data_IF_121755104997
#
_entry.id   IF_121755104997
#
_cell.length_a   1.000
_cell.length_b   1.000
_cell.length_c   1.000
_cell.angle_alpha   90.00
_cell.angle_beta   90.00
_cell.angle_gamma   90.00
#
_symmetry.space_group_name_H-M   'P 1'
#
loop_
_entity.id
_entity.type
_entity.pdbx_description
1 polymer ?
#
# COMPACT_ATOMS: atom_id res chain seq x y z
N UNK A 1 17.43 -18.33 13.75
CA UNK A 1 16.39 -19.14 13.36
C UNK A 1 15.76 -19.16 12.47
N UNK A 2 15.60 -20.25 11.31
CA UNK A 2 15.09 -20.29 10.53
C UNK A 2 13.66 -19.20 10.04
N UNK A 3 14.15 -18.62 9.53
CA UNK A 3 12.82 -17.34 9.07
C UNK A 3 11.38 -18.40 8.59
N UNK A 4 10.65 -18.90 9.08
CA UNK A 4 9.47 -20.45 9.39
C UNK A 4 8.48 -19.49 8.39
N UNK A 5 7.95 -19.58 6.74
CA UNK A 5 6.90 -18.75 6.10
C UNK A 5 5.82 -19.35 6.83
N UNK A 6 4.78 -18.17 7.44
CA UNK A 6 3.89 -18.58 7.69
C UNK A 6 3.09 -18.45 6.42
N UNK A 7 2.85 -17.91 5.64
CA UNK A 7 1.95 -18.19 4.15
C UNK A 7 3.27 -17.98 2.77
N UNK A 8 2.93 -19.69 1.93
CA UNK A 8 3.70 -19.57 0.99
C UNK A 8 2.51 -19.82 -0.50
N UNK A 9 2.70 -18.62 -1.38
CA UNK A 9 1.87 -18.84 -2.63
C UNK A 9 2.32 -19.15 -3.77
N UNK A 10 2.48 -20.29 -4.49
CA UNK A 10 3.11 -20.41 -6.25
C UNK A 10 2.22 -20.68 -7.05
N UNK A 11 2.99 -20.13 -8.47
CA UNK A 11 2.17 -19.73 -9.71
C UNK A 11 0.84 -19.59 -9.34
N UNK A 12 -0.01 -18.95 -8.45
CA UNK A 12 -1.10 -18.79 -7.92
C UNK A 12 -1.71 -18.04 -9.36
N UNK A 13 -2.88 -19.01 -10.36
CA UNK A 13 -3.51 -18.49 -11.54
C UNK A 13 -5.14 -18.72 -10.78
N UNK A 14 -5.77 -17.44 -11.38
CA UNK A 14 -7.25 -17.73 -10.95
C UNK A 14 -7.93 -16.45 -12.46
N UNK A 15 -8.99 -16.98 -13.09
CA UNK A 15 -9.50 -16.51 -14.09
C UNK A 15 -11.63 -16.15 -14.13
N UNK A 16 -11.93 -15.66 -14.67
CA UNK A 16 -13.38 -14.89 -15.01
C UNK A 16 -13.54 -14.91 -15.80
N UNK A 17 -14.09 -16.13 -16.53
CA UNK A 17 -14.23 -16.00 -18.22
C UNK A 17 -13.27 -16.26 -18.89
N UNK A 18 -12.74 -14.93 -19.63
CA UNK A 18 -11.54 -14.15 -20.41
C UNK A 18 -10.73 -13.27 -19.46
N UNK A 19 -11.26 -12.49 -18.36
CA UNK A 19 -10.19 -12.14 -17.54
C UNK A 19 -9.62 -12.77 -16.56
N UNK A 20 -8.51 -12.41 -16.52
CA UNK A 20 -6.92 -13.52 -15.57
C UNK A 20 -7.27 -12.07 -14.39
N UNK A 21 -7.87 -12.11 -13.05
CA UNK A 21 -7.87 -12.01 -12.30
C UNK A 21 -6.52 -12.16 -11.39
N UNK A 22 -6.06 -13.20 -11.79
CA UNK A 22 -4.59 -13.41 -10.70
C UNK A 22 -3.69 -14.38 -11.99
N UNK A 23 -2.45 -13.96 -12.37
CA UNK A 23 -1.33 -14.50 -13.15
C UNK A 23 -0.27 -14.93 -12.48
N UNK A 24 0.15 -15.89 -12.36
CA UNK A 24 1.32 -16.65 -11.90
C UNK A 24 1.75 -15.86 -10.08
N UNK A 25 1.26 -15.35 -9.45
CA UNK A 25 1.34 -14.56 -8.75
C UNK A 25 1.78 -16.01 -7.73
N UNK A 26 3.20 -15.39 -6.98
CA UNK A 26 4.33 -16.07 -6.13
C UNK A 26 4.15 -15.02 -4.95
N UNK A 27 4.37 -15.34 -3.36
CA UNK A 27 4.04 -14.86 -2.60
C UNK A 27 4.59 -15.33 -1.24
N UNK A 28 5.99 -15.03 -0.11
CA UNK A 28 5.97 -15.85 0.92
C UNK A 28 5.61 -14.51 1.97
N UNK A 29 5.01 -14.81 2.82
CA UNK A 29 4.83 -13.81 4.40
C UNK A 29 5.56 -14.82 5.17
N UNK A 30 6.30 -13.89 6.29
CA UNK A 30 6.96 -14.42 7.31
C UNK A 30 6.05 -14.94 8.46
N UNK A 31 6.56 -15.37 9.10
CA UNK A 31 5.55 -15.54 10.89
C UNK A 31 5.71 -14.11 11.16
N UNK A 32 4.56 -14.26 11.91
CA UNK A 32 4.33 -12.93 12.60
C UNK A 32 4.80 -11.42 11.95
N UNK A 33 4.54 -11.66 10.75
CA UNK A 33 4.71 -9.91 9.67
C UNK A 33 3.18 -9.89 9.52
N UNK A 34 3.27 -8.42 9.70
CA UNK A 34 2.03 -7.46 9.19
C UNK A 34 2.24 -6.96 7.63
N UNK A 35 1.44 -8.12 7.04
CA UNK A 35 2.19 -8.03 5.10
C UNK A 35 0.48 -7.25 4.44
N UNK A 36 1.09 -6.40 3.63
CA UNK A 36 -0.21 -5.63 2.93
C UNK A 36 0.27 -5.69 1.47
N UNK A 37 -1.00 -6.44 1.22
CA UNK A 37 -1.53 -5.77 -0.64
C UNK A 37 -2.07 -4.81 -0.85
N UNK A 38 -0.79 -4.05 -1.31
CA UNK A 38 -1.53 -2.36 -1.90
C UNK A 38 -1.61 -2.39 -3.37
N UNK A 39 -3.16 -1.53 -4.05
CA UNK A 39 -2.78 -1.75 -5.90
C UNK A 39 -4.48 -0.82 -5.76
N UNK A 40 -4.22 -0.99 -7.15
CA UNK A 40 -5.59 -0.36 -7.82
C UNK A 40 -6.93 -1.13 -7.50
N UNK A 41 -8.32 -0.54 -7.56
CA UNK A 41 -9.26 -0.98 -7.43
C UNK A 41 -9.23 -2.60 -8.89
N UNK A 42 -9.48 -3.55 -8.65
CA UNK A 42 -9.95 -4.51 -10.00
C UNK A 42 -8.00 -5.28 -9.90
N UNK A 43 -7.13 -4.97 -9.44
CA UNK A 43 -5.79 -5.41 -9.54
C UNK A 43 -5.53 -6.94 -8.82
N UNK A 44 -6.92 -7.49 -8.64
CA UNK A 44 -6.83 -8.83 -7.89
C UNK A 44 -6.20 -8.78 -6.46
N UNK A 45 -6.10 -8.14 -5.88
CA UNK A 45 -6.27 -7.81 -4.51
C UNK A 45 -6.90 -9.28 -3.49
N UNK A 46 -7.88 -9.06 -3.75
CA UNK A 46 -9.39 -9.31 -3.04
C UNK A 46 -9.14 -10.82 -3.37
N UNK A 47 -8.82 -11.06 -4.76
CA UNK A 47 -8.83 -12.63 -5.13
C UNK A 47 -7.84 -13.38 -4.49
N UNK A 48 -6.49 -12.55 -4.31
CA UNK A 48 -5.63 -13.14 -3.85
C UNK A 48 -6.03 -13.82 -2.23
N UNK A 49 -6.40 -12.85 -1.36
CA UNK A 49 -7.01 -12.75 0.02
C UNK A 49 -7.71 -14.01 0.08
N UNK A 50 -8.73 -13.75 -0.94
CA UNK A 50 -9.85 -14.82 -0.45
C UNK A 50 -9.51 -16.28 -1.24
N UNK A 51 -8.31 -16.54 -2.02
CA UNK A 51 -7.82 -17.95 -2.21
C UNK A 51 -7.13 -18.29 -1.61
N UNK A 52 -6.69 -17.35 -0.32
CA UNK A 52 -5.45 -17.74 0.56
C UNK A 52 -6.13 -18.57 1.84
N UNK A 53 -7.35 -17.65 2.10
CA UNK A 53 -8.63 -17.95 3.14
C UNK A 53 -9.36 -18.57 2.76
N UNK A 54 -9.52 -19.78 1.45
CA UNK A 54 -10.25 -20.40 0.68
C UNK A 54 -11.54 -20.51 0.54
N UNK A 55 -12.24 -18.83 -0.07
CA UNK A 55 -13.44 -18.50 -0.20
C UNK A 55 -13.33 -18.48 -2.05
N UNK A 56 -12.26 -18.63 -2.55
CA UNK A 56 -12.12 -18.75 -3.81
C UNK A 56 -11.31 -20.00 -4.09
N UNK A 57 -11.34 -21.09 -4.90
CA UNK A 57 -10.40 -21.88 -5.47
C UNK A 57 -10.06 -20.68 -6.91
N UNK A 58 -8.66 -21.53 -6.56
CA UNK A 58 -8.06 -21.02 -7.73
C UNK A 58 -7.64 -21.87 -9.05
N UNK A 59 -7.56 -21.53 -9.77
CA UNK A 59 -7.37 -22.53 -11.02
C UNK A 59 -6.35 -23.71 -11.04
N UNK A 60 -5.29 -22.89 -10.58
CA UNK A 60 -3.99 -23.52 -10.72
C UNK A 60 -2.77 -23.04 -9.48
N UNK A 61 -1.93 -23.47 -9.52
CA UNK A 61 -1.10 -23.31 -7.96
C UNK A 61 -1.17 -23.58 -6.92
N UNK A 62 -0.71 -23.28 -5.87
CA UNK A 62 -0.93 -24.04 -4.48
C UNK A 62 -1.15 -22.99 -3.36
N UNK A 63 -1.15 -23.07 -2.30
CA UNK A 63 -0.86 -22.22 -1.34
C UNK A 63 -0.88 -23.24 0.21
N UNK A 64 0.55 -22.91 0.97
CA UNK A 64 0.46 -23.83 2.11
C UNK A 64 0.35 -22.27 3.26
N UNK A 65 -0.10 -22.92 4.40
CA UNK A 65 0.02 -22.24 5.78
C UNK A 65 0.70 -22.98 6.85
N UNK A 66 1.62 -22.50 6.85
CA UNK A 66 2.31 -23.62 7.94
C UNK A 66 3.34 -24.65 7.80
N UNK A 67 4.04 -24.28 6.46
CA UNK A 67 3.93 -25.19 5.45
C UNK A 67 3.42 -26.49 5.17
N UNK A 68 1.89 -26.48 5.41
CA UNK A 68 0.67 -27.42 4.80
C UNK A 68 0.00 -26.76 4.07
N UNK A 69 0.00 -27.77 2.95
CA UNK A 69 -0.91 -27.56 1.82
C UNK A 69 -2.30 -27.39 2.40
N UNK A 70 -2.86 -26.41 2.28
CA UNK A 70 -4.75 -25.95 2.42
C UNK A 70 -5.34 -25.83 0.65
N UNK A 71 -4.54 -26.33 -0.26
CA UNK A 71 -5.65 -25.89 -1.51
C UNK A 71 -7.33 -26.87 -1.52
N UNK A 72 -6.72 -27.61 -0.79
CA UNK A 72 -8.52 -28.53 -0.49
C UNK A 72 -9.36 -28.73 0.19
N UNK A 73 -8.92 -27.08 0.99
CA UNK A 73 -9.50 -27.09 2.55
C UNK A 73 -10.49 -26.19 2.75
N UNK A 74 -11.64 -26.47 2.84
CA UNK A 74 -12.74 -25.50 2.85
C UNK A 74 -12.42 -24.03 4.07
N UNK A 75 -13.02 -22.61 4.01
CA UNK A 75 -12.42 -21.83 4.39
C UNK A 75 -12.36 -21.92 6.46
N UNK A 76 -13.80 -22.58 6.76
CA UNK A 76 -13.94 -22.92 8.50
C UNK A 76 -12.34 -24.20 8.91
N UNK A 77 -11.94 -24.80 8.26
CA UNK A 77 -11.07 -25.70 7.81
C UNK A 77 -9.29 -25.28 8.24
N UNK A 78 -9.30 -24.18 7.81
CA UNK A 78 -7.91 -23.62 7.47
C UNK A 78 -7.42 -22.69 8.30
N UNK A 79 -6.61 -22.53 9.06
CA UNK A 79 -5.71 -21.90 10.38
C UNK A 79 -5.62 -20.66 9.70
N UNK A 80 -7.01 -19.99 9.60
CA UNK A 80 -6.96 -18.53 8.80
C UNK A 80 -8.79 -17.81 9.65
N UNK A 81 -8.43 -16.90 9.74
CA UNK A 81 -9.64 -15.86 10.27
C UNK A 81 -9.54 -14.75 9.15
N UNK A 82 -10.83 -14.33 9.20
CA UNK A 82 -11.13 -12.97 7.89
C UNK A 82 -12.05 -12.28 8.44
N UNK A 83 -11.58 -11.25 8.07
CA UNK A 83 -12.49 -9.81 8.60
C UNK A 83 -12.53 -9.29 7.01
N UNK A 84 -13.77 -9.03 6.98
CA UNK A 84 -14.21 -8.65 5.04
C UNK A 84 -15.15 -7.26 5.23
N UNK A 85 -15.04 -6.74 3.93
CA UNK A 85 -15.34 -5.20 4.03
C UNK A 85 -16.88 -4.96 4.96
N UNK A 86 -16.68 -4.09 5.47
CA UNK A 86 -17.88 -3.47 6.26
C UNK A 86 -17.93 -4.46 7.69
N UNK A 87 -18.86 -3.96 8.76
CA UNK A 87 -18.60 -4.51 10.03
C UNK A 87 -19.08 -6.19 10.02
N UNK A 88 -20.01 -6.58 9.19
CA UNK A 88 -20.86 -7.42 9.03
C UNK A 88 -21.33 -8.61 10.38
N UNK A 89 -21.36 -7.31 11.35
CA UNK A 89 -21.75 -8.16 12.96
C UNK A 89 -23.16 -8.63 12.83
N UNK A 90 -23.62 -9.49 13.68
CA UNK A 90 -24.77 -10.03 13.79
C UNK A 90 -25.89 -9.14 14.64
N UNK A 91 -26.35 -8.46 13.78
CA UNK A 91 -27.31 -6.85 14.36
C UNK A 91 -28.10 -7.39 15.16
N UNK A 92 -28.37 -8.81 15.62
CA UNK A 92 -29.70 -9.29 16.91
C UNK A 92 -28.57 -9.66 17.76
N UNK A 93 -27.44 -9.92 18.32
CA UNK A 93 -26.35 -10.07 18.95
C UNK A 93 -25.56 -9.15 19.72
N UNK A 94 -25.53 -9.06 20.98
CA UNK A 94 -24.85 -8.10 21.69
C UNK A 94 -23.46 -8.50 21.19
N UNK A 95 -22.44 -7.20 21.90
CA UNK A 95 -21.01 -7.52 21.82
C UNK A 95 -20.70 -9.00 22.25
N UNK A 96 -20.55 -9.30 23.23
CA UNK A 96 -20.30 -10.34 24.06
C UNK A 96 -20.74 -11.93 23.00
N UNK A 97 -21.50 -11.64 22.71
CA UNK A 97 -22.56 -12.58 21.81
C UNK A 97 -21.86 -12.70 20.54
N UNK A 98 -21.67 -11.48 19.90
CA UNK A 98 -20.75 -11.71 18.61
C UNK A 98 -19.36 -12.15 18.60
N UNK A 99 -18.78 -11.56 19.99
CA UNK A 99 -17.09 -12.23 20.09
C UNK A 99 -17.20 -14.10 20.42
N UNK A 100 -18.05 -14.21 21.22
CA UNK A 100 -17.99 -15.58 21.64
C UNK A 100 -18.82 -16.43 20.32
N UNK A 101 -19.32 -16.00 19.53
CA UNK A 101 -19.97 -17.07 18.48
C UNK A 101 -18.83 -17.68 18.43
N UNK A 102 -18.05 -17.86 17.84
CA UNK A 102 -16.86 -18.74 16.85
C UNK A 102 -16.77 -19.77 18.31
N UNK A 103 -16.81 -19.25 19.30
CA UNK A 103 -16.38 -20.79 20.01
C UNK A 103 -17.87 -21.74 20.33
N UNK A 104 -18.29 -20.75 20.41
CA UNK A 104 -19.79 -21.41 20.78
C UNK A 104 -20.15 -22.42 19.51
N UNK A 105 -20.16 -22.05 18.36
CA UNK A 105 -19.96 -23.26 16.93
C UNK A 105 -18.88 -24.32 16.87
N UNK A 106 -18.01 -24.18 17.86
CA UNK A 106 -16.72 -24.73 18.29
C UNK A 106 -17.17 -26.18 19.82
N UNK A 107 -18.39 -25.77 20.15
CA UNK A 107 -18.94 -25.94 21.32
C UNK A 107 -17.83 -26.21 22.87
N UNK A 108 -17.06 -25.39 22.86
CA UNK A 108 -16.45 -24.82 23.87
C UNK A 108 -17.32 -24.22 25.20
N UNK A 109 -16.73 -25.14 26.20
CA UNK A 109 -17.71 -24.75 27.82
C UNK A 109 -18.04 -23.27 27.87
N UNK A 110 -18.70 -23.10 28.38
CA UNK A 110 -19.53 -21.45 28.82
C UNK A 110 -18.68 -20.69 29.58
N UNK A 111 -18.11 -21.63 30.51
CA UNK A 111 -17.17 -21.09 31.12
C UNK A 111 -15.96 -20.15 31.10
N UNK A 112 -15.13 -21.32 29.92
CA UNK A 112 -14.14 -20.81 28.54
C UNK A 112 -14.37 -19.38 27.71
N UNK A 113 -15.91 -20.02 27.23
CA UNK A 113 -16.20 -18.70 26.56
C UNK A 113 -15.76 -17.43 27.13
N UNK A 114 -16.58 -17.31 28.38
CA UNK A 114 -16.95 -16.24 29.62
C UNK A 114 -15.52 -15.71 29.86
N UNK A 115 -14.34 -16.28 29.90
CA UNK A 115 -12.85 -15.93 30.19
C UNK A 115 -12.48 -15.67 29.18
N UNK A 116 -12.53 -15.98 27.99
CA UNK A 116 -11.81 -15.67 26.79
C UNK A 116 -12.95 -14.40 26.29
N UNK A 117 -13.92 -14.41 25.94
CA UNK A 117 -14.41 -13.16 25.88
C UNK A 117 -13.86 -11.30 26.37
N UNK A 118 -14.01 -11.80 28.11
CA UNK A 118 -13.66 -11.06 28.34
C UNK A 118 -12.45 -10.45 28.42
N UNK A 119 -11.20 -11.12 28.31
CA UNK A 119 -10.26 -11.14 27.86
C UNK A 119 -9.62 -10.14 26.68
N UNK A 120 -10.59 -10.49 25.71
CA UNK A 120 -10.62 -10.54 24.05
C UNK A 120 -11.54 -8.76 24.68
N UNK A 121 -12.37 -8.59 24.89
CA UNK A 121 -12.62 -7.50 25.14
C UNK A 121 -11.98 -6.18 25.84
N UNK A 122 -11.20 -6.71 26.86
CA UNK A 122 -9.91 -6.05 27.31
C UNK A 122 -9.00 -5.29 26.26
N UNK A 123 -8.77 -6.37 25.69
CA UNK A 123 -7.47 -6.15 24.65
C UNK A 123 -8.13 -5.69 23.70
N UNK A 124 -9.10 -4.97 23.02
CA UNK A 124 -9.20 -4.57 21.63
C UNK A 124 -9.92 -3.02 22.24
N UNK A 125 -10.04 -3.07 23.71
CA UNK A 125 -11.02 -1.79 24.47
C UNK A 125 -12.18 -1.56 24.40
N UNK A 126 -13.25 -2.63 24.69
CA UNK A 126 -14.60 -3.00 24.74
C UNK A 126 -14.79 -3.23 26.22
N UNK A 127 -14.12 -2.96 27.13
CA UNK A 127 -14.74 -3.15 28.52
C UNK A 127 -16.04 -2.54 29.05
N UNK A 128 -16.68 -2.44 29.40
CA UNK A 128 -18.27 -2.16 29.61
C UNK A 128 -19.47 -1.93 29.00
N UNK A 129 -19.47 -2.73 27.50
CA UNK A 129 -19.43 -2.55 25.89
C UNK A 129 -20.22 -4.00 25.67
N UNK A 130 -20.21 -5.00 26.70
CA UNK A 130 -20.57 -6.45 26.54
C UNK A 130 -22.35 -6.50 26.42
N UNK A 131 -23.06 -5.54 26.97
CA UNK A 131 -24.54 -6.24 26.44
C UNK A 131 -25.42 -5.29 25.29
N UNK A 132 -24.22 -4.27 25.16
CA UNK A 132 -24.75 -3.26 23.56
C UNK A 132 -24.50 -3.97 22.73
N UNK A 133 -25.63 -3.87 21.76
CA UNK A 133 -26.06 -4.22 20.00
C UNK A 133 -24.85 -3.23 18.93
N UNK A 134 -25.04 -3.92 17.87
CA UNK A 134 -24.19 -2.77 17.18
C UNK A 134 -24.54 -1.66 16.58
N UNK A 135 -25.95 -1.11 16.51
CA UNK A 135 -26.14 0.10 16.57
C UNK A 135 -26.31 0.55 17.60
N UNK A 136 -25.88 0.21 18.74
CA UNK A 136 -25.20 1.20 20.05
C UNK A 136 -23.95 1.59 20.02
N UNK A 137 -22.96 1.40 18.81
CA UNK A 137 -22.05 1.82 18.78
C UNK A 137 -21.15 2.09 17.70
N UNK A 138 -20.21 2.66 18.00
CA UNK A 138 -19.59 3.24 16.76
C UNK A 138 -18.77 2.98 16.13
N UNK A 139 -18.52 3.54 14.39
CA UNK A 139 -18.15 2.63 13.42
C UNK A 139 -16.62 1.99 13.93
N UNK A 140 -15.97 2.70 14.76
CA UNK A 140 -14.71 2.45 15.57
C UNK A 140 -14.78 0.86 16.75
N UNK A 141 -15.76 1.68 17.43
CA UNK A 141 -16.58 0.43 18.17
C UNK A 141 -16.51 -1.29 17.31
N UNK A 142 -17.59 -0.90 16.36
CA UNK A 142 -18.44 -2.14 15.18
C UNK A 142 -16.80 -2.72 14.92
N UNK A 143 -15.93 -1.93 14.40
CA UNK A 143 -14.52 -2.87 13.98
C UNK A 143 -13.71 -3.32 14.75
N UNK A 144 -13.79 -2.54 15.99
CA UNK A 144 -12.95 -3.44 17.43
C UNK A 144 -13.87 -4.63 17.29
N UNK A 145 -15.14 -5.06 17.97
CA UNK A 145 -15.70 -6.36 17.94
C UNK A 145 -15.51 -6.90 16.81
N UNK A 146 -15.51 -6.47 15.56
CA UNK A 146 -15.24 -7.79 14.38
C UNK A 146 -13.75 -8.29 13.98
N UNK A 147 -12.74 -7.12 14.68
CA UNK A 147 -11.46 -8.27 14.86
C UNK A 147 -11.52 -8.88 16.31
N UNK A 148 -11.95 -8.74 17.29
CA UNK A 148 -11.82 -9.34 18.67
C UNK A 148 -12.92 -10.69 18.16
N UNK A 149 -14.07 -10.56 17.33
CA UNK A 149 -14.64 -11.80 16.86
C UNK A 149 -13.67 -12.95 15.85
N UNK A 150 -12.99 -12.09 14.98
CA UNK A 150 -11.93 -13.34 14.18
C UNK A 150 -10.40 -13.77 15.25
N UNK A 151 -10.00 -12.63 15.79
CA UNK A 151 -8.64 -12.91 17.15
C UNK A 151 -8.96 -14.18 17.97
N UNK A 152 -10.43 -14.28 18.45
CA UNK A 152 -10.75 -15.20 19.59
C UNK A 152 -10.92 -17.02 19.20
N UNK A 153 -10.77 -17.00 17.87
CA UNK A 153 -10.69 -17.96 17.68
C UNK A 153 -8.79 -18.24 17.61
N UNK A 154 -8.28 -18.07 17.72
CA UNK A 154 -6.75 -17.91 17.93
C UNK A 154 -5.84 -18.84 16.95
N UNK A 155 -6.79 -18.57 15.18
CA UNK A 155 -5.76 -19.30 14.35
C UNK A 155 -4.67 -18.28 13.86
N UNK A 156 -3.59 -18.60 13.10
CA UNK A 156 -2.61 -18.89 12.66
C UNK A 156 -2.00 -17.36 12.05
N UNK A 157 -3.19 -17.07 11.16
CA UNK A 157 -3.34 -15.83 10.49
C UNK A 157 -4.99 -15.16 10.20
N UNK A 158 -4.41 -13.49 9.94
CA UNK A 158 -6.10 -13.28 10.04
C UNK A 158 -5.57 -12.27 8.63
N UNK A 159 -6.63 -12.07 8.13
CA UNK A 159 -6.71 -11.58 6.85
C UNK A 159 -8.00 -10.73 6.37
N UNK A 160 -7.53 -9.31 6.25
CA UNK A 160 -8.10 -8.35 6.78
C UNK A 160 -8.67 -7.60 4.77
N UNK A 161 -9.65 -7.82 4.70
CA UNK A 161 -10.61 -7.26 3.19
C UNK A 161 -10.73 -6.28 3.45
N UNK A 162 -10.36 -5.07 2.55
CA UNK A 162 -10.05 -3.10 3.31
C UNK A 162 -10.96 -3.04 4.51
N UNK A 163 -10.48 -3.59 5.59
CA UNK A 163 -10.84 -3.15 7.03
C UNK A 163 -11.31 -1.63 7.54
N UNK A 164 -10.76 -1.13 6.66
CA UNK A 164 -10.74 0.42 7.18
C UNK A 164 -11.51 1.28 6.59
N UNK A 165 -12.31 0.98 5.34
CA UNK A 165 -12.68 1.47 4.03
C UNK A 165 -13.91 2.19 4.80
N UNK A 166 -14.58 1.64 5.53
CA UNK A 166 -15.75 2.54 5.77
C UNK A 166 -15.59 3.59 7.29
N UNK A 167 -14.46 4.02 7.68
CA UNK A 167 -13.97 5.08 8.43
C UNK A 167 -14.03 6.22 7.86
N UNK A 168 -14.12 7.41 8.66
CA UNK A 168 -13.51 8.22 8.05
C UNK A 168 -11.94 8.90 8.40
N UNK A 169 -11.18 9.55 7.97
CA UNK A 169 -9.89 10.19 7.38
C UNK A 169 -9.12 9.76 9.10
N UNK A 170 -9.90 10.67 10.41
CA UNK A 170 -9.26 10.76 11.76
C UNK A 170 -9.39 9.23 12.02
N UNK A 171 -10.46 8.79 12.49
CA UNK A 171 -10.58 7.31 13.01
C UNK A 171 -9.84 6.03 12.41
N UNK A 172 -9.69 6.34 10.75
CA UNK A 172 -9.05 5.56 10.13
C UNK A 172 -7.10 5.39 10.84
N UNK A 173 -6.72 6.61 11.28
CA UNK A 173 -5.38 6.96 11.04
C UNK A 173 -5.40 5.92 12.43
N UNK A 174 -6.32 6.60 13.83
CA UNK A 174 -6.00 5.92 15.05
C UNK A 174 -6.16 4.61 15.13
N UNK A 175 -7.37 4.10 14.21
CA UNK A 175 -7.19 2.63 13.60
C UNK A 175 -5.76 1.72 13.66
N UNK A 176 -5.26 2.40 12.45
CA UNK A 176 -4.06 2.06 12.01
C UNK A 176 -2.84 1.48 13.06
N UNK A 177 -3.08 3.03 14.03
CA UNK A 177 -2.05 2.36 15.11
C UNK A 177 -2.61 1.23 16.01
N UNK A 178 -3.96 1.21 16.65
CA UNK A 178 -4.50 0.27 17.39
C UNK A 178 -4.36 -1.04 16.58
N UNK A 179 -4.57 -1.64 14.72
CA UNK A 179 -4.13 -2.78 14.41
C UNK A 179 -2.80 -2.89 14.75
N UNK A 180 -1.74 -2.18 14.48
CA UNK A 180 -0.15 -2.48 14.30
C UNK A 180 0.04 -2.94 15.55
N UNK A 181 -0.42 -2.34 16.76
CA UNK A 181 -0.31 -2.66 18.23
C UNK A 181 -0.42 -4.09 18.39
N UNK A 182 -2.15 -4.36 18.45
CA UNK A 182 -2.65 -5.54 18.45
C UNK A 182 -2.21 -6.59 17.83
N UNK A 183 -1.63 -6.38 16.29
CA UNK A 183 -0.84 -7.62 15.69
C UNK A 183 0.55 -7.65 16.48
N UNK A 184 0.95 -6.85 16.93
CA UNK A 184 2.28 -7.39 17.55
C UNK A 184 1.87 -7.92 19.01
N UNK A 185 0.95 -7.77 19.49
CA UNK A 185 0.76 -8.15 20.79
C UNK A 185 -0.07 -9.46 20.90
N UNK A 186 -0.25 -9.58 19.86
CA UNK A 186 -1.36 -11.38 19.73
C UNK A 186 0.31 -11.86 18.81
N UNK A 187 1.11 -11.79 18.48
CA UNK A 187 2.11 -12.40 17.27
C UNK A 187 1.83 -13.14 16.29
N UNK A 188 0.51 -13.12 15.61
CA UNK A 188 0.04 -13.74 14.80
C UNK A 188 0.34 -12.66 12.97
N UNK A 189 0.03 -13.83 11.97
CA UNK A 189 0.44 -12.82 10.97
C UNK A 189 -0.89 -12.06 10.09
N UNK A 190 -0.44 -11.15 9.79
CA UNK A 190 -1.74 -10.45 9.23
C UNK A 190 -1.34 -9.94 7.36
N UNK A 191 -2.22 -10.38 6.46
CA UNK A 191 -2.67 -9.85 5.89
C UNK A 191 -3.77 -8.96 5.14
N UNK A 192 -3.40 -7.85 5.39
CA UNK A 192 -4.49 -6.80 4.76
C UNK A 192 -4.36 -6.19 3.43
N UNK A 193 -5.85 -6.59 2.51
CA UNK A 193 -5.83 -5.81 1.57
C UNK A 193 -6.55 -3.83 1.73
N UNK A 194 -5.40 -3.38 0.74
CA UNK A 194 -6.29 -1.95 1.00
C UNK A 194 -5.69 -1.36 -0.27
N UNK A 195 -6.66 -0.23 -0.66
CA UNK A 195 -6.14 0.44 -1.75
C UNK A 195 -5.73 1.98 -1.25
N UNK A 196 -5.69 2.28 -0.17
CA UNK A 196 -4.70 3.17 0.98
C UNK A 196 -3.53 3.23 1.09
N UNK A 197 -2.83 4.19 0.36
CA UNK A 197 -1.50 4.42 0.99
C UNK A 197 -0.63 4.59 2.16
N UNK A 198 -1.78 5.37 2.67
CA UNK A 198 -1.06 6.00 4.17
C UNK A 198 -1.49 5.34 5.08
N UNK A 199 -2.58 3.96 4.76
CA UNK A 199 -2.83 2.98 5.79
C UNK A 199 -1.30 1.63 5.18
N UNK A 200 -1.50 1.56 4.03
CA UNK A 200 -0.07 0.68 3.97
C UNK A 200 1.38 1.07 4.72
N UNK A 201 1.39 2.28 4.15
CA UNK A 201 2.78 2.54 4.88
C UNK A 201 2.91 2.67 6.26
N UNK A 202 1.77 2.98 7.05
CA UNK A 202 1.59 2.79 8.15
C UNK A 202 1.51 1.79 9.13
N UNK A 203 0.92 0.65 8.68
CA UNK A 203 1.01 -0.33 9.15
C UNK A 203 2.10 -1.76 8.97
N UNK A 204 2.32 -1.77 7.61
CA UNK A 204 2.98 -2.50 6.98
C UNK A 204 4.47 -2.95 7.30
N UNK A 205 5.11 -4.55 8.16
CA UNK A 205 6.10 -4.65 7.29
C UNK A 205 7.19 -4.83 5.95
N UNK A 206 5.79 -5.15 5.44
CA UNK A 206 6.24 -5.33 4.19
C UNK A 206 4.85 -4.81 3.34
N UNK A 207 5.00 -4.68 1.77
CA UNK A 207 4.22 -4.12 1.35
C UNK A 207 4.08 -4.68 -0.30
N UNK A 208 3.53 -5.62 -0.21
CA UNK A 208 3.38 -5.74 -2.27
C UNK A 208 2.28 -5.13 -2.93
N UNK A 209 2.87 -4.86 -4.10
CA UNK A 209 2.07 -3.78 -5.28
C UNK A 209 1.32 -5.14 -6.06
N UNK A 210 0.19 -4.67 -6.16
CA UNK A 210 -0.80 -5.95 -7.33
C UNK A 210 -1.37 -5.39 -7.99
N UNK A 211 -1.23 -5.41 -9.55
CA UNK A 211 -1.81 -4.73 -10.23
C UNK A 211 -2.12 -5.54 -11.85
N UNK A 212 -3.43 -5.70 -12.05
CA UNK A 212 -3.76 -6.13 -13.26
C UNK A 212 -3.37 -7.65 -12.78
N UNK A 213 -3.56 -8.24 -12.29
CA UNK A 213 -3.56 -9.97 -11.83
C UNK A 213 -2.11 -10.32 -11.28
N UNK A 214 -1.22 -9.11 -11.35
CA UNK A 214 0.36 -9.74 -11.18
C UNK A 214 0.91 -8.99 -9.67
N UNK A 215 1.72 -9.63 -9.04
CA UNK A 215 2.93 -8.58 -8.24
C UNK A 215 3.92 -8.48 -9.35
N UNK A 216 3.86 -6.68 -8.93
CA UNK A 216 4.80 -6.05 -9.61
C UNK A 216 6.27 -5.51 -8.75
N UNK A 217 5.68 -5.69 -7.57
CA UNK A 217 7.08 -5.44 -7.09
C UNK A 217 6.58 -5.46 -5.13
N UNK A 218 7.84 -5.72 -4.41
CA UNK A 218 7.05 -6.01 -3.08
C UNK A 218 8.84 -5.27 -2.20
N UNK A 219 8.50 -5.01 -0.96
CA UNK A 219 9.09 -4.47 -0.13
C UNK A 219 9.01 -3.75 1.13
N UNK A 220 10.01 -3.23 2.22
CA UNK A 220 9.45 -2.41 2.82
C UNK A 220 8.89 -1.45 2.66
N UNK A 221 7.62 -0.47 3.52
CA UNK A 221 6.90 0.76 3.45
C UNK A 221 8.50 1.81 2.82
N UNK A 222 9.63 2.00 3.39
CA UNK A 222 10.48 2.81 3.08
C UNK A 222 10.99 2.23 1.57
N UNK A 223 11.43 1.52 1.18
CA UNK A 223 11.44 0.88 -0.12
C UNK A 223 11.11 0.97 -1.05
N UNK A 224 10.03 0.76 -1.37
CA UNK A 224 8.69 1.27 -2.28
C UNK A 224 8.14 2.58 -2.59
N UNK A 225 8.16 3.68 -0.69
CA UNK A 225 7.96 4.50 -0.86
C UNK A 225 9.36 5.28 -1.70
N UNK A 226 10.49 5.30 -1.16
CA UNK A 226 11.70 6.11 -1.34
C UNK A 226 12.56 5.64 -2.49
N UNK A 227 12.66 4.08 -2.92
CA UNK A 227 13.65 3.52 -4.06
C UNK A 227 12.23 2.46 -4.78
N UNK A 228 11.48 2.92 -5.49
CA UNK A 228 10.54 2.28 -6.44
C UNK A 228 11.50 1.39 -7.57
N UNK A 229 11.52 0.15 -7.80
CA UNK A 229 12.40 -0.43 -8.98
C UNK A 229 11.57 -0.69 -9.97
N UNK A 230 10.04 -0.64 -9.70
CA UNK A 230 9.41 -0.53 -11.21
C UNK A 230 8.66 0.88 -11.83
N UNK A 231 8.32 1.21 -12.70
CA UNK A 231 7.89 2.46 -13.24
C UNK A 231 6.59 2.48 -12.19
N UNK A 232 5.70 1.27 -12.54
CA UNK A 232 4.50 1.53 -12.05
C UNK A 232 4.29 1.70 -10.95
N UNK A 233 4.76 0.95 -9.81
CA UNK A 233 5.62 1.57 -8.23
C UNK A 233 5.72 2.98 -8.30
N UNK A 234 6.57 3.47 -8.97
CA UNK A 234 6.72 5.00 -8.67
C UNK A 234 5.86 5.87 -8.98
N UNK A 235 5.21 5.46 -9.97
CA UNK A 235 3.66 6.29 -10.21
C UNK A 235 2.50 5.99 -9.95
N UNK A 236 2.57 4.82 -9.11
CA UNK A 236 1.14 4.25 -7.94
C UNK A 236 1.60 5.37 -6.84
N UNK A 237 2.99 5.32 -6.33
CA UNK A 237 3.19 5.28 -4.87
C UNK A 237 3.95 6.94 -5.07
N UNK A 238 2.68 7.28 -3.95
CA UNK A 238 3.24 8.98 -3.49
C UNK A 238 3.08 10.03 -5.02
N UNK A 239 3.14 11.33 -5.01
CA UNK A 239 3.35 11.90 -6.06
C UNK A 239 4.42 12.06 -6.62
N UNK A 240 4.98 11.54 -7.53
CA UNK A 240 6.15 11.53 -8.92
C UNK A 240 6.09 12.24 -9.62
N UNK A 241 6.64 12.73 -10.46
CA UNK A 241 6.84 13.19 -11.58
C UNK A 241 7.80 12.13 -12.41
N UNK A 242 6.96 11.47 -13.67
CA UNK A 242 8.39 10.47 -14.05
C UNK A 242 8.04 11.56 -15.92
N UNK A 243 9.20 11.40 -16.03
CA UNK A 243 9.78 11.46 -17.59
C UNK A 243 10.36 10.48 -18.19
N UNK A 244 9.62 10.36 -19.29
CA UNK A 244 10.18 8.76 -20.33
C UNK A 244 11.16 9.81 -21.18
N UNK A 245 12.39 8.79 -21.27
CA UNK A 245 13.34 9.78 -22.68
C UNK A 245 14.31 8.70 -22.86
N UNK A 246 15.08 9.29 -23.51
CA UNK A 246 16.43 8.17 -24.26
C UNK A 246 17.74 8.43 -23.71
N UNK A 247 18.68 7.42 -23.66
CA UNK A 247 19.72 7.64 -23.10
C UNK A 247 20.83 7.85 -24.28
N UNK A 248 21.43 9.55 -24.34
CA UNK A 248 22.14 10.01 -25.13
C UNK A 248 23.69 9.98 -24.68
N UNK A 249 24.03 10.32 -23.81
CA UNK A 249 25.40 9.66 -23.38
C UNK A 249 25.41 9.31 -22.00
N UNK A 250 26.23 8.62 -21.15
CA UNK A 250 26.93 8.24 -19.81
C UNK A 250 28.20 7.81 -19.72
N UNK A 251 28.61 8.07 -18.09
CA UNK A 251 29.62 7.88 -17.38
C UNK A 251 29.35 7.34 -16.59
N UNK A 252 30.66 6.81 -15.70
CA UNK A 252 30.46 6.43 -14.27
C UNK A 252 30.19 7.09 -12.94
N UNK A 253 29.75 8.01 -13.72
CA UNK A 253 29.08 9.30 -12.47
C UNK A 253 27.25 9.91 -13.06
N UNK A 254 27.34 9.68 -14.11
CA UNK A 254 26.17 10.62 -14.63
C UNK A 254 25.77 9.73 -16.12
N UNK A 255 24.10 9.84 -16.06
CA UNK A 255 23.66 9.68 -16.66
C UNK A 255 22.73 10.42 -17.86
N UNK A 256 22.84 10.83 -19.05
CA UNK A 256 22.39 12.23 -19.69
C UNK A 256 20.94 11.59 -20.32
N UNK A 257 20.35 11.93 -20.38
CA UNK A 257 18.68 11.53 -20.95
C UNK A 257 17.88 12.53 -21.81
N UNK A 258 17.84 12.54 -22.65
CA UNK A 258 17.23 12.98 -23.80
C UNK A 258 15.24 13.20 -23.95
N UNK A 259 14.73 13.65 -23.00
CA UNK A 259 12.99 14.15 -22.74
C UNK A 259 12.48 14.93 -23.75
N UNK A 260 13.13 15.24 -25.19
CA UNK A 260 12.10 15.56 -26.34
C UNK A 260 12.89 17.20 -26.19
N UNK A 261 12.55 17.86 -25.94
CA UNK A 261 12.94 19.58 -25.80
C UNK A 261 14.49 20.03 -24.92
N UNK A 262 14.46 19.22 -23.72
CA UNK A 262 15.36 19.15 -23.06
C UNK A 262 16.13 17.67 -22.54
N UNK A 263 17.40 18.02 -21.92
CA UNK A 263 18.13 17.09 -21.31
C UNK A 263 18.00 16.93 -19.78
N UNK A 264 17.94 15.83 -19.16
CA UNK A 264 18.34 15.79 -17.82
C UNK A 264 19.50 15.19 -17.29
N UNK A 265 20.67 15.27 -16.67
CA UNK A 265 21.43 14.87 -15.86
C UNK A 265 20.76 14.14 -14.86
N UNK A 266 21.10 12.52 -14.50
CA UNK A 266 20.86 12.15 -13.47
C UNK A 266 22.52 11.09 -12.52
N UNK A 267 22.19 10.65 -11.64
CA UNK A 267 23.59 10.27 -11.05
C UNK A 267 23.10 8.89 -11.39
N UNK A 268 24.79 8.33 -12.18
CA UNK A 268 24.71 6.85 -12.04
C UNK A 268 25.17 6.16 -11.21
N UNK A 269 24.01 5.64 -10.37
CA UNK A 269 24.28 4.44 -9.04
C UNK A 269 24.75 3.20 -9.51
N UNK A 270 25.51 2.71 -10.34
CA UNK A 270 25.79 1.48 -11.25
C UNK A 270 24.18 0.76 -12.18
N UNK A 271 23.59 1.85 -12.83
CA UNK A 271 22.58 1.19 -13.45
C UNK A 271 23.47 0.37 -14.78
N UNK A 272 22.80 -0.58 -15.32
CA UNK A 272 23.09 -1.05 -16.52
C UNK A 272 22.63 -0.43 -18.18
N UNK A 273 23.37 0.63 -18.36
CA UNK A 273 22.75 1.37 -19.69
C UNK A 273 23.50 1.48 -20.50
N UNK A 274 22.96 1.33 -21.54
CA UNK A 274 23.51 1.66 -23.22
C UNK A 274 23.15 2.95 -23.61
N UNK A 275 23.93 3.42 -24.35
CA UNK A 275 23.20 4.89 -25.45
C UNK A 275 22.33 4.20 -26.19
N UNK A 276 21.58 5.48 -26.64
CA UNK A 276 19.81 4.85 -27.46
C UNK A 276 19.03 3.68 -26.28
N UNK A 277 18.80 3.40 -25.39
CA UNK A 277 18.28 2.65 -24.78
C UNK A 277 17.25 3.47 -24.03
N UNK A 278 15.62 2.95 -24.23
CA UNK A 278 14.74 4.12 -23.81
C UNK A 278 14.82 3.81 -21.88
N UNK A 279 14.71 4.50 -21.33
CA UNK A 279 14.04 4.62 -20.08
C UNK A 279 13.34 5.58 -19.51
N UNK A 280 12.58 4.81 -17.97
CA UNK A 280 11.98 6.25 -17.57
C UNK A 280 12.35 6.90 -16.31
N UNK A 281 12.48 7.90 -16.23
CA UNK A 281 13.17 8.42 -14.94
C UNK A 281 11.87 8.54 -13.79
N UNK A 282 12.00 8.87 -12.76
CA UNK A 282 10.93 9.49 -11.78
C UNK A 282 12.04 10.16 -10.75
N UNK A 283 11.02 11.52 -10.33
CA UNK A 283 11.02 12.31 -9.00
C UNK A 283 10.03 12.74 -8.20
N UNK A 284 10.37 12.72 -7.09
CA UNK A 284 9.58 13.05 -6.01
C UNK A 284 8.91 14.88 -6.30
N UNK A 285 8.05 14.87 -5.88
CA UNK A 285 7.34 16.21 -6.35
C UNK A 285 7.82 17.20 -5.03
N UNK A 286 8.02 16.82 -4.43
CA UNK A 286 9.18 17.06 -3.04
C UNK A 286 10.26 17.31 -3.18
N UNK A 287 10.94 17.26 -4.40
CA UNK A 287 12.47 17.15 -4.22
C UNK A 287 12.71 18.31 -5.67
N UNK A 288 11.73 18.82 -6.01
CA UNK A 288 11.90 20.02 -7.05
C UNK A 288 11.81 21.16 -6.43
N UNK A 289 12.82 21.89 -6.85
CA UNK A 289 13.01 23.45 -6.56
C UNK A 289 12.07 24.61 -7.45
N UNK A 290 11.09 25.14 -7.31
CA UNK A 290 10.69 26.04 -8.15
C UNK A 290 10.94 27.48 -7.54
N UNK A 291 11.51 27.97 -9.00
CA UNK A 291 11.96 29.90 -8.52
C UNK A 291 11.64 30.43 -9.43
N UNK A 292 11.36 31.68 -9.50
CA UNK A 292 10.53 32.43 -10.67
C UNK A 292 12.18 33.04 -11.43
N UNK A 293 11.92 32.81 -13.08
CA UNK A 293 12.81 32.92 -13.78
C UNK A 293 13.07 34.87 -13.57
N UNK A 294 14.29 35.20 -13.40
CA UNK A 294 14.08 36.67 -13.27
C UNK A 294 15.29 37.30 -14.59
N UNK A 295 14.48 38.07 -15.07
CA UNK A 295 15.15 38.57 -16.93
C UNK A 295 16.69 38.83 -16.85
N UNK A 296 17.07 38.57 -15.37
CA UNK A 296 18.92 38.70 -15.73
C UNK A 296 19.74 37.31 -15.29
N UNK A 297 20.20 36.67 -16.46
CA UNK A 297 20.87 35.19 -16.36
C UNK A 297 20.15 34.63 -15.91
N UNK A 298 20.38 33.62 -17.05
CA UNK A 298 20.32 31.80 -16.71
C UNK A 298 21.78 31.36 -16.43
N UNK A 299 21.81 31.24 -14.89
CA UNK A 299 23.09 30.69 -14.90
C UNK A 299 22.38 28.94 -15.49
N UNK A 300 23.56 28.47 -16.59
CA UNK A 300 23.51 27.07 -16.45
C UNK A 300 23.73 26.19 -15.38
N UNK A 301 22.77 26.23 -14.16
CA UNK A 301 22.58 25.26 -13.23
C UNK A 301 22.45 24.15 -13.76
N UNK A 302 23.20 22.76 -13.60
CA UNK A 302 22.95 21.89 -13.56
C UNK A 302 21.45 21.59 -13.23
N UNK A 303 20.70 20.91 -14.21
CA UNK A 303 19.48 19.70 -13.70
C UNK A 303 18.27 21.51 -13.69
N UNK A 304 18.52 21.67 -14.53
CA UNK A 304 17.01 23.33 -14.51
C UNK A 304 16.56 22.92 -16.08
N UNK A 305 15.00 22.91 -15.81
CA UNK A 305 14.24 23.03 -16.95
C UNK A 305 13.11 24.27 -16.79
N UNK A 306 12.91 24.86 -17.20
CA UNK A 306 11.82 25.99 -18.09
C UNK A 306 10.21 25.48 -18.13
N UNK A 307 9.60 26.14 -16.79
CA UNK A 307 8.41 25.47 -17.61
C UNK A 307 7.28 27.10 -17.16
N UNK A 308 6.13 27.28 -17.56
CA UNK A 308 5.00 28.09 -17.08
C UNK A 308 4.39 27.09 -16.05
N UNK A 309 3.66 28.09 -14.87
CA UNK A 309 2.91 28.11 -14.24
C UNK A 309 1.48 27.39 -14.57
N UNK A 310 0.85 26.59 -14.55
CA UNK A 310 -0.59 26.55 -14.99
C UNK A 310 -1.52 26.69 -13.66
N UNK A 311 -1.08 26.14 -12.63
CA UNK A 311 -2.26 25.89 -11.38
C UNK A 311 -1.13 25.99 -10.13
N UNK A 312 -2.00 26.61 -9.04
CA UNK A 312 -1.10 26.69 -7.88
C UNK A 312 -2.53 26.44 -6.91
N UNK A 313 -2.53 25.63 -6.04
CA UNK A 313 -3.52 24.57 -5.42
C UNK A 313 -3.24 24.74 -3.67
N UNK A 314 -3.71 25.74 -2.70
CA UNK A 314 -3.10 24.87 -1.55
C UNK A 314 -3.82 23.88 -0.81
N UNK A 315 -3.65 23.02 -0.34
CA UNK A 315 -4.01 21.52 0.34
C UNK A 315 -4.11 21.39 1.34
N UNK A 316 -3.69 22.57 2.71
CA UNK A 316 -3.52 22.91 3.73
C UNK A 316 -2.10 21.82 4.22
N UNK A 317 -1.35 21.09 4.16
CA UNK A 317 -0.39 20.93 4.56
C UNK A 317 0.95 21.41 3.76
N UNK A 318 0.56 21.46 2.52
CA UNK A 318 1.66 21.72 1.17
C UNK A 318 0.78 22.86 0.28
N UNK A 319 1.43 23.31 -0.56
CA UNK A 319 1.07 24.54 -2.07
C UNK A 319 1.30 23.41 -2.95
N UNK A 320 0.45 23.21 -4.00
CA UNK A 320 1.19 22.43 -4.72
C UNK A 320 0.95 23.41 -6.10
N UNK A 321 2.29 23.10 -6.88
CA UNK A 321 1.95 23.62 -8.45
C UNK A 321 2.49 22.92 -9.32
N UNK A 322 1.14 23.37 -10.54
CA UNK A 322 1.83 22.59 -12.13
C UNK A 322 1.74 23.42 -12.69
N UNK A 323 3.22 22.94 -13.45
CA UNK A 323 4.06 23.77 -13.96
C UNK A 323 4.26 23.02 -15.48
N UNK A 324 4.10 24.01 -16.88
CA UNK A 324 3.89 23.05 -18.10
C UNK A 324 5.40 23.14 -18.72
N UNK A 325 6.18 22.43 -19.21
CA UNK A 325 7.34 22.35 -19.65
C UNK A 325 7.11 22.34 -20.71
N UNK A 326 8.25 22.58 -21.76
CA UNK A 326 7.97 23.21 -23.24
C UNK A 326 7.97 22.30 -24.24
N UNK A 327 8.18 20.65 -23.95
CA UNK A 327 7.18 19.45 -24.57
C UNK A 327 6.24 19.14 -24.54
N UNK A 328 5.35 20.03 -23.54
CA UNK A 328 4.15 19.89 -22.96
C UNK A 328 3.64 18.95 -21.99
N UNK A 329 4.54 17.87 -21.26
CA UNK A 329 4.79 17.76 -20.18
C UNK A 329 4.46 18.63 -18.79
N UNK A 330 3.40 17.70 -17.95
CA UNK A 330 2.65 18.47 -16.64
C UNK A 330 3.40 17.94 -15.49
N UNK A 331 4.37 18.73 -14.69
CA UNK A 331 4.97 18.41 -13.91
C UNK A 331 4.50 18.92 -12.14
N UNK A 332 4.63 18.70 -11.15
CA UNK A 332 3.76 18.68 -10.22
C UNK A 332 5.09 19.25 -9.06
N UNK A 333 5.05 20.40 -8.41
CA UNK A 333 6.21 20.55 -7.43
C UNK A 333 5.02 20.65 -6.52
N UNK A 334 5.60 20.23 -5.15
CA UNK A 334 5.32 20.44 -3.64
C UNK A 334 6.14 21.38 -2.67
N UNK A 335 5.74 22.37 -2.39
CA UNK A 335 6.44 23.58 -1.43
C UNK A 335 5.71 22.96 -0.08
N UNK A 336 5.92 22.92 1.19
CA UNK A 336 5.02 23.12 2.43
C UNK A 336 4.58 24.37 2.52
N UNK A 337 5.32 25.67 2.16
CA UNK A 337 5.08 26.47 1.81
C UNK A 337 4.64 27.80 0.66
N UNK A 338 3.65 28.67 1.00
CA UNK A 338 3.53 29.34 -0.72
C UNK A 338 4.50 30.30 -0.77
N UNK A 339 5.20 30.49 -2.07
CA UNK A 339 6.28 30.89 -2.61
C UNK A 339 5.47 32.30 -3.19
N UNK A 340 5.68 33.07 -2.45
CA UNK A 340 5.16 34.03 -2.41
C UNK A 340 5.37 35.16 -3.75
N UNK A 341 7.11 34.53 -4.30
CA UNK A 341 7.53 35.43 -5.79
C UNK A 341 6.95 34.72 -6.94
N UNK A 342 6.03 33.63 -6.78
CA UNK A 342 5.69 32.81 -7.93
C UNK A 342 3.58 32.68 -7.64
N UNK A 343 2.89 33.42 -9.50
CA UNK A 343 2.24 33.40 -9.53
C UNK A 343 1.80 32.78 -10.37
N UNK A 344 0.49 32.49 -10.94
CA UNK A 344 -0.08 31.96 -12.32
C UNK A 344 0.59 32.60 -13.31
N UNK A 345 0.83 31.73 -14.49
CA UNK A 345 1.17 32.32 -15.74
C UNK A 345 2.87 32.75 -15.60
N UNK A 346 3.47 32.66 -14.07
CA UNK A 346 4.76 32.69 -14.32
C UNK A 346 5.93 31.96 -14.80
N UNK A 347 6.78 32.19 -15.88
CA UNK A 347 7.85 31.50 -15.80
C UNK A 347 8.88 31.29 -14.77
N UNK A 348 9.06 29.95 -14.88
CA UNK A 348 9.95 29.36 -13.33
C UNK A 348 10.99 28.28 -14.19
N UNK A 349 11.94 28.32 -13.15
CA UNK A 349 12.93 27.11 -13.17
C UNK A 349 12.52 26.18 -12.32
N UNK A 350 12.45 24.61 -12.98
CA UNK A 350 12.38 23.89 -12.06
C UNK A 350 13.88 23.44 -11.84
N UNK A 351 14.58 22.97 -10.28
CA UNK A 351 15.73 22.55 -9.77
C UNK A 351 15.92 21.05 -9.39
N UNK A 352 16.82 19.92 -9.60
CA UNK A 352 16.68 19.42 -8.62
C UNK A 352 18.34 18.46 -8.50
N UNK A 353 18.39 17.80 -7.69
CA UNK A 353 20.31 17.21 -7.35
C UNK A 353 20.19 16.07 -8.36
N UNK A 354 21.43 15.92 -8.56
CA UNK A 354 21.63 14.42 -9.68
C UNK A 354 20.46 13.18 -9.21
N UNK A 355 20.75 13.21 -7.69
CA UNK A 355 20.47 11.71 -6.72
C UNK A 355 19.39 11.78 -6.67
N UNK A 356 18.25 12.67 -7.27
CA UNK A 356 16.86 12.88 -6.87
C UNK A 356 15.78 12.07 -7.52
N UNK A 357 16.50 11.68 -8.74
CA UNK A 357 15.99 11.10 -9.64
C UNK A 357 16.23 9.48 -9.55
N UNK A 358 15.28 8.90 -9.88
CA UNK A 358 15.30 6.79 -9.71
C UNK A 358 15.07 6.26 -10.99
N UNK A 359 15.85 5.94 -12.01
CA UNK A 359 15.84 5.20 -13.03
C UNK A 359 14.97 4.08 -13.50
N UNK A 360 14.00 3.77 -13.98
CA UNK A 360 13.51 2.74 -14.54
C UNK A 360 13.54 2.09 -15.49
N UNK A 361 13.94 1.13 -15.52
CA UNK A 361 14.07 -0.29 -16.65
C UNK A 361 12.91 -0.20 -17.67
N UNK A 362 12.59 0.05 -18.89
CA UNK A 362 11.14 -0.45 -19.33
C UNK A 362 10.90 -1.36 -19.87
#
# INVERSE_FOLDING_TARGET
MANTNSIEVRNLVKTYGDVYALKNVDLDIADGEYFVLLGPSGGGKTTLLRSIGGFIRPDSGNVQIKGKNVDNLPPDKRPTSMVFQGFALFPHMSVYENIGYGLKLRSVEKSVIHDKVTKMMDLVGLSGLSDRKPHELSGGQQQRVQLARALILENDVLLLDEPLSALDAQLRKDMCIELKRLQKTVGISFVHVTHNQEEAMSVADRIAIIADGEMIEQGSPKQIYSNPKKKFTAEFIGEKNIFDGIVVDFNKSIIKVDIGKDEIEVANNNYTISKNKKISLSIKSESIQIKKVLATKSAKTKNCILGKVTEITFLGQFVRYLVLLNNNQEIQVRSHNEIKDISLDDNVNLIWDLDDFLVHES
#
